data_IF_928364928328
#
_entry.id   IF_928364928328
#
_cell.length_a   1.000
_cell.length_b   1.000
_cell.length_c   1.000
_cell.angle_alpha   90.00
_cell.angle_beta   90.00
_cell.angle_gamma   90.00
#
_symmetry.space_group_name_H-M   'P 1'
#
loop_
_entity.id
_entity.type
_entity.pdbx_description
1 polymer ?
#
# COMPACT_ATOMS: atom_id res chain seq x y z
N UNK A 1 20.81 -9.88 -15.41
CA UNK A 1 20.64 -8.48 -15.99
C UNK A 1 21.45 -7.54 -15.48
N UNK A 2 21.56 -6.41 -16.77
CA UNK A 2 21.97 -4.95 -16.78
C UNK A 2 21.67 -4.87 -14.95
N UNK A 3 22.60 -3.98 -14.43
CA UNK A 3 22.13 -3.43 -12.94
C UNK A 3 21.56 -2.02 -13.29
N UNK A 4 21.90 -1.55 -14.61
CA UNK A 4 21.05 -0.24 -14.87
C UNK A 4 21.14 -0.24 -16.10
N UNK A 5 19.72 0.43 -16.66
CA UNK A 5 19.43 0.74 -18.18
C UNK A 5 18.82 1.86 -18.10
N UNK A 6 18.98 2.88 -18.94
CA UNK A 6 18.29 4.09 -19.04
C UNK A 6 16.45 4.73 -18.93
N UNK A 7 15.91 3.90 -19.05
CA UNK A 7 14.78 3.55 -18.49
C UNK A 7 14.37 3.16 -17.40
N UNK A 8 15.60 2.91 -16.31
CA UNK A 8 15.40 2.67 -14.92
C UNK A 8 15.35 4.33 -14.12
N UNK A 9 15.91 5.06 -14.59
CA UNK A 9 15.60 6.79 -14.74
C UNK A 9 14.41 7.34 -14.25
N UNK A 10 13.47 6.76 -16.16
CA UNK A 10 12.55 7.17 -15.74
C UNK A 10 11.21 6.32 -14.76
N UNK A 11 11.74 5.28 -14.82
CA UNK A 11 11.26 4.32 -13.80
C UNK A 11 11.40 4.79 -12.26
N UNK A 12 12.13 5.56 -12.16
CA UNK A 12 12.47 5.73 -10.82
C UNK A 12 11.98 7.18 -10.56
N UNK A 13 11.64 8.42 -11.79
CA UNK A 13 10.82 9.27 -11.32
C UNK A 13 9.64 9.27 -10.78
N UNK A 14 8.98 8.20 -12.29
CA UNK A 14 7.85 7.80 -12.22
C UNK A 14 7.13 7.34 -10.90
N UNK A 15 8.30 6.26 -10.23
CA UNK A 15 7.79 5.51 -9.17
C UNK A 15 7.85 6.79 -8.02
N UNK A 16 9.01 7.55 -7.89
CA UNK A 16 9.25 8.60 -7.14
C UNK A 16 8.02 9.45 -6.68
N UNK A 17 7.28 10.08 -7.99
CA UNK A 17 6.49 10.94 -8.57
C UNK A 17 5.02 10.28 -7.51
N UNK A 18 4.85 9.20 -7.61
CA UNK A 18 3.35 8.22 -7.71
C UNK A 18 3.66 8.07 -6.03
N UNK A 19 5.03 7.85 -5.30
CA UNK A 19 4.74 7.38 -4.24
C UNK A 19 4.52 8.89 -3.27
N UNK A 20 5.20 10.46 -3.76
CA UNK A 20 5.24 11.36 -3.40
C UNK A 20 3.92 11.93 -3.26
N UNK A 21 2.72 11.31 -3.90
CA UNK A 21 1.31 12.18 -4.20
C UNK A 21 0.55 11.36 -3.06
N UNK A 22 1.48 9.71 -2.91
CA UNK A 22 0.41 9.22 -2.09
C UNK A 22 1.07 9.27 -0.48
N UNK A 23 2.41 9.65 -0.41
CA UNK A 23 2.76 10.42 1.02
C UNK A 23 1.73 11.10 1.49
N UNK A 24 1.52 12.35 0.47
CA UNK A 24 0.74 13.75 0.78
C UNK A 24 -0.55 13.55 0.72
N UNK A 25 -1.05 12.26 0.18
CA UNK A 25 -2.79 12.01 0.48
C UNK A 25 -2.64 11.47 1.90
N UNK A 26 -1.41 10.57 2.53
CA UNK A 26 -1.62 10.07 4.07
C UNK A 26 -1.73 11.27 4.66
N UNK A 27 -0.57 12.15 4.50
CA UNK A 27 -0.76 13.09 5.20
C UNK A 27 -2.10 14.11 5.51
N UNK A 28 -2.40 14.23 4.52
CA UNK A 28 -3.91 15.04 4.53
C UNK A 28 -5.20 13.91 5.17
N UNK A 29 -5.00 13.08 4.68
CA UNK A 29 -5.71 11.73 5.25
C UNK A 29 -6.02 11.60 6.74
N UNK A 30 -4.62 11.56 7.19
CA UNK A 30 -4.44 11.37 9.17
C UNK A 30 -5.02 12.59 9.63
N UNK A 31 -4.27 13.86 9.10
CA UNK A 31 -4.18 15.19 9.86
C UNK A 31 -5.87 15.76 9.55
N UNK A 32 -6.41 16.08 8.46
CA UNK A 32 -7.60 16.29 8.42
C UNK A 32 -8.74 15.90 8.18
N UNK A 33 -8.61 14.62 8.11
CA UNK A 33 -10.23 13.59 8.14
C UNK A 33 -9.83 12.51 9.71
N UNK A 34 -9.08 12.13 10.03
CA UNK A 34 -8.75 11.31 11.63
C UNK A 34 -8.07 13.00 12.49
N UNK A 35 -7.61 13.87 11.95
CA UNK A 35 -7.61 14.47 13.05
C UNK A 35 -5.56 14.27 13.70
N UNK A 36 -5.19 13.64 13.00
CA UNK A 36 -3.66 13.33 13.98
C UNK A 36 -3.24 14.19 13.82
N UNK A 37 -2.28 14.81 15.47
CA UNK A 37 -1.06 15.57 15.60
C UNK A 37 -0.25 15.65 14.57
N UNK A 38 0.20 16.26 13.52
CA UNK A 38 1.22 16.68 12.58
C UNK A 38 1.93 15.81 13.50
N UNK A 39 2.74 16.29 13.99
CA UNK A 39 3.91 15.68 15.09
C UNK A 39 4.24 14.61 14.63
N UNK A 40 3.07 13.38 15.58
CA UNK A 40 3.04 12.23 15.33
C UNK A 40 3.64 11.99 13.58
N UNK A 41 2.10 12.29 12.81
CA UNK A 41 2.53 11.61 11.75
C UNK A 41 3.64 12.12 10.80
N UNK A 42 4.79 13.45 10.90
CA UNK A 42 5.83 13.48 10.50
C UNK A 42 6.69 12.70 11.43
N UNK A 43 6.86 12.05 12.79
CA UNK A 43 7.71 11.65 13.62
C UNK A 43 7.66 9.82 13.34
N UNK A 44 6.34 9.48 12.98
CA UNK A 44 6.14 8.07 13.23
C UNK A 44 5.71 7.58 12.24
N UNK A 45 4.76 8.31 10.97
CA UNK A 45 4.10 7.52 10.32
C UNK A 45 4.81 7.98 9.03
N UNK A 46 5.06 8.97 8.52
CA UNK A 46 6.22 9.49 7.22
C UNK A 46 7.37 8.49 7.20
N UNK A 47 8.18 8.43 8.42
CA UNK A 47 9.55 7.72 8.30
C UNK A 47 9.37 6.05 7.96
N UNK A 48 7.95 5.55 8.90
CA UNK A 48 7.83 4.27 8.79
C UNK A 48 7.47 3.45 6.94
N UNK A 49 6.77 4.77 6.55
CA UNK A 49 6.24 4.78 5.01
C UNK A 49 7.55 4.98 4.26
N UNK A 50 8.35 5.50 4.19
CA UNK A 50 9.58 5.84 3.94
C UNK A 50 10.64 4.59 3.83
N UNK A 51 10.69 4.04 4.99
CA UNK A 51 11.24 2.68 4.99
C UNK A 51 10.63 1.41 4.73
N UNK A 52 9.26 1.52 4.66
CA UNK A 52 8.88 0.34 3.94
C UNK A 52 8.73 0.28 2.17
N UNK A 53 8.86 1.78 1.32
CA UNK A 53 9.13 1.98 0.11
C UNK A 53 10.57 1.21 -0.02
N UNK A 54 11.44 1.88 0.89
CA UNK A 54 12.82 1.76 0.52
C UNK A 54 13.27 -0.20 0.13
N UNK A 55 12.84 -0.70 1.63
CA UNK A 55 12.76 -2.27 2.16
C UNK A 55 12.58 -3.00 0.35
N UNK A 56 10.91 -2.56 0.08
CA UNK A 56 9.87 -3.19 -0.65
C UNK A 56 10.59 -3.00 -2.13
N UNK A 57 10.77 -2.33 -2.50
CA UNK A 57 11.78 -1.85 -3.92
C UNK A 57 12.92 -2.52 -3.54
N UNK A 58 13.91 -2.68 -2.60
CA UNK A 58 15.06 -2.99 -2.71
C UNK A 58 14.72 -4.84 -2.79
N UNK A 59 13.85 -5.34 -2.11
CA UNK A 59 13.23 -6.78 -2.09
C UNK A 59 13.13 -6.80 -3.59
N UNK A 60 12.18 -6.27 -4.53
CA UNK A 60 11.59 -6.39 -5.56
C UNK A 60 12.69 -6.47 -6.49
N UNK A 61 13.57 -5.68 -6.56
CA UNK A 61 14.65 -5.33 -7.27
C UNK A 61 15.66 -6.88 -7.22
N UNK A 62 16.21 -7.28 -5.71
CA UNK A 62 16.77 -8.60 -5.22
C UNK A 62 16.22 -9.94 -6.33
N UNK A 63 14.63 -9.65 -6.45
CA UNK A 63 14.17 -11.03 -6.42
C UNK A 63 13.99 -10.98 -8.22
N UNK A 64 14.18 -9.73 -9.13
CA UNK A 64 14.05 -9.66 -10.33
C UNK A 64 15.61 -10.29 -10.83
N UNK A 65 16.21 -10.00 -9.86
CA UNK A 65 17.76 -10.14 -9.92
C UNK A 65 18.13 -11.56 -10.06
N UNK A 66 17.81 -12.18 -9.15
CA UNK A 66 17.39 -13.94 -8.65
C UNK A 66 17.07 -14.46 -9.76
N UNK A 67 15.56 -13.93 -10.14
CA UNK A 67 14.98 -14.32 -11.23
C UNK A 67 15.76 -14.76 -12.52
N UNK A 68 16.24 -13.46 -13.48
CA UNK A 68 17.34 -13.18 -14.18
C UNK A 68 18.39 -14.19 -14.26
N UNK A 69 18.92 -14.35 -12.85
CA UNK A 69 19.93 -15.49 -12.94
C UNK A 69 19.54 -16.79 -13.23
N UNK A 70 18.30 -17.08 -12.50
CA UNK A 70 17.80 -18.63 -12.61
C UNK A 70 17.17 -18.89 -13.98
N UNK A 71 17.05 -18.05 -15.09
CA UNK A 71 16.35 -18.06 -16.34
C UNK A 71 17.31 -17.85 -16.96
N UNK A 72 18.32 -17.13 -16.93
CA UNK A 72 19.52 -16.69 -17.89
C UNK A 72 18.91 -15.32 -18.74
N UNK A 73 17.93 -14.81 -18.53
CA UNK A 73 17.16 -14.19 -19.42
C UNK A 73 17.40 -12.51 -18.56
N UNK A 74 17.61 -11.66 -19.89
CA UNK A 74 18.04 -10.26 -19.16
C UNK A 74 17.01 -8.96 -19.11
N UNK A 75 15.69 -9.36 -19.36
CA UNK A 75 14.41 -8.49 -20.16
C UNK A 75 13.52 -8.76 -18.87
N UNK A 76 13.71 -9.09 -17.72
CA UNK A 76 13.27 -8.81 -16.39
C UNK A 76 13.22 -7.49 -16.10
N UNK A 77 11.83 -7.14 -15.24
CA UNK A 77 11.86 -5.83 -14.66
C UNK A 77 11.58 -5.94 -13.55
N UNK A 78 11.83 -5.25 -12.31
CA UNK A 78 11.30 -5.05 -11.29
C UNK A 78 10.00 -4.62 -10.60
N UNK A 79 9.23 -5.24 -9.83
CA UNK A 79 7.75 -4.51 -9.79
C UNK A 79 8.37 -3.18 -9.03
N UNK A 80 7.50 -2.37 -9.21
CA UNK A 80 7.58 -1.27 -8.27
C UNK A 80 6.80 -1.33 -7.35
N UNK A 81 7.24 -1.01 -6.01
CA UNK A 81 6.57 -1.21 -4.48
C UNK A 81 6.06 -0.18 -4.29
N UNK A 82 4.56 -0.10 -4.05
CA UNK A 82 4.00 1.19 -3.84
C UNK A 82 2.93 1.16 -2.88
N UNK A 83 2.22 2.13 -2.95
CA UNK A 83 0.94 2.32 -1.80
C UNK A 83 -0.18 2.22 -2.27
N UNK A 84 -1.40 1.17 -1.98
CA UNK A 84 -1.92 0.94 -2.77
C UNK A 84 -3.45 1.97 -2.23
N UNK A 85 -3.73 2.84 -2.96
CA UNK A 85 -3.95 4.17 -2.09
C UNK A 85 -5.98 3.62 -2.22
N UNK A 86 -6.38 2.49 -2.92
CA UNK A 86 -8.20 1.72 -2.55
C UNK A 86 -8.04 1.38 -1.10
N UNK A 87 -6.73 0.45 -1.10
CA UNK A 87 -6.78 -0.28 0.95
C UNK A 87 -6.63 0.91 1.64
N UNK A 88 -5.85 2.14 0.99
CA UNK A 88 -5.65 3.17 2.35
C UNK A 88 -6.99 4.42 2.48
N UNK A 89 -7.98 3.94 1.46
CA UNK A 89 -9.25 4.95 2.24
C UNK A 89 -9.87 4.16 2.99
N UNK A 90 -10.18 2.39 2.61
CA UNK A 90 -10.43 1.96 3.15
C UNK A 90 -10.17 1.69 4.66
N UNK A 91 -8.53 1.90 4.87
CA UNK A 91 -8.67 1.29 6.36
C UNK A 91 -8.83 3.04 7.17
N UNK A 92 -8.09 3.92 6.39
CA UNK A 92 -8.85 5.65 6.68
C UNK A 92 -10.25 5.34 7.31
N UNK A 93 -11.35 5.25 6.50
CA UNK A 93 -13.19 5.60 6.42
C UNK A 93 -13.32 4.03 7.41
N UNK A 94 -12.81 2.68 7.31
CA UNK A 94 -13.93 1.79 7.70
C UNK A 94 -13.04 1.35 9.02
N UNK A 95 -11.70 1.21 9.03
CA UNK A 95 -11.45 1.32 10.11
C UNK A 95 -10.68 2.11 10.99
N UNK A 96 -9.96 2.90 10.90
CA UNK A 96 -9.32 3.83 11.66
C UNK A 96 -10.11 5.17 12.04
N UNK A 97 -11.31 5.44 11.39
CA UNK A 97 -12.35 6.30 11.48
C UNK A 97 -13.19 5.70 12.86
N UNK A 98 -13.80 4.69 12.55
CA UNK A 98 -14.81 3.93 13.35
C UNK A 98 -13.98 3.44 15.12
N UNK A 99 -12.90 3.30 14.77
CA UNK A 99 -11.76 3.21 15.83
C UNK A 99 -11.56 4.45 16.73
N UNK A 100 -11.55 5.31 15.71
CA UNK A 100 -11.04 6.51 16.57
C UNK A 100 -12.30 7.13 17.29
N UNK A 101 -13.83 7.24 16.73
CA UNK A 101 -14.85 7.82 17.31
C UNK A 101 -15.35 6.98 18.69
N UNK A 102 -15.15 5.39 18.37
CA UNK A 102 -15.17 4.55 19.36
C UNK A 102 -14.38 5.02 21.02
N UNK A 103 -13.16 5.46 20.69
CA UNK A 103 -12.26 5.44 21.45
C UNK A 103 -12.54 6.84 22.09
N UNK A 104 -13.38 7.96 21.17
CA UNK A 104 -13.52 9.25 22.23
C UNK A 104 -14.77 8.98 22.67
N UNK A 105 -15.93 8.01 22.30
CA UNK A 105 -17.03 7.94 23.00
C UNK A 105 -16.80 7.03 24.79
N UNK A 106 -15.37 6.54 24.33
CA UNK A 106 -14.82 5.85 26.22
C UNK A 106 -13.99 6.74 26.92
N UNK A 107 -13.98 8.31 26.25
CA UNK A 107 -13.01 9.42 26.98
C UNK A 107 -11.40 9.35 26.40
N UNK A 108 -11.39 8.40 25.67
CA UNK A 108 -10.14 8.14 25.87
C UNK A 108 -9.21 9.46 25.00
N UNK A 109 -7.94 9.85 25.81
CA UNK A 109 -7.28 11.04 25.52
C UNK A 109 -6.44 11.01 24.06
N UNK A 110 -6.12 9.77 24.12
CA UNK A 110 -5.27 9.45 22.76
C UNK A 110 -6.17 8.26 21.85
N UNK A 111 -7.27 9.25 21.53
CA UNK A 111 -8.01 8.60 20.19
C UNK A 111 -7.05 7.86 19.10
N UNK A 112 -6.16 9.52 18.56
CA UNK A 112 -5.77 8.72 17.23
C UNK A 112 -4.46 7.57 17.48
N UNK A 113 -3.66 7.05 18.83
CA UNK A 113 -3.16 6.06 18.57
C UNK A 113 -3.97 5.00 18.94
N UNK A 114 -5.44 4.82 19.19
CA UNK A 114 -5.85 3.93 19.38
C UNK A 114 -6.42 3.30 17.74
N UNK A 115 -6.44 4.28 16.93
CA UNK A 115 -7.01 4.31 15.49
C UNK A 115 -5.81 3.90 15.24
N UNK A 116 -4.97 4.63 15.11
CA UNK A 116 -3.45 4.25 14.23
C UNK A 116 -3.13 2.71 14.57
N UNK A 117 -2.85 2.10 15.98
CA UNK A 117 -2.98 0.64 16.24
C UNK A 117 -4.00 -0.13 15.55
N UNK A 118 -5.58 0.67 15.82
CA UNK A 118 -6.52 -0.99 14.51
C UNK A 118 -6.28 -0.54 13.25
N UNK A 119 -5.53 0.75 12.77
CA UNK A 119 -5.24 0.45 11.22
C UNK A 119 -4.23 -0.19 10.87
N UNK A 120 -2.82 -0.53 11.97
CA UNK A 120 -1.85 -1.07 11.60
C UNK A 120 -2.23 -2.80 11.82
N UNK A 121 -3.45 -3.39 13.03
CA UNK A 121 -3.86 -4.70 13.10
C UNK A 121 -4.43 -4.80 11.60
N UNK A 122 -5.41 -3.98 11.24
CA UNK A 122 -6.00 -4.32 9.74
C UNK A 122 -5.19 -4.42 8.73
N UNK A 123 -3.90 -4.16 8.88
CA UNK A 123 -2.53 -3.81 7.71
C UNK A 123 -2.43 -4.96 7.62
N UNK A 124 -1.85 -5.75 9.16
CA UNK A 124 -1.51 -6.91 9.51
C UNK A 124 -2.39 -8.17 9.41
N UNK A 125 -3.12 -8.18 9.59
CA UNK A 125 -4.70 -9.12 8.87
C UNK A 125 -4.92 -8.96 7.64
N UNK A 126 -4.50 -7.76 7.00
CA UNK A 126 -4.85 -8.13 5.47
C UNK A 126 -3.58 -8.82 5.16
N UNK A 127 -2.53 -8.57 5.56
CA UNK A 127 -0.99 -9.18 4.95
C UNK A 127 -1.12 -11.07 5.13
N UNK A 128 -1.41 -11.17 6.64
CA UNK A 128 -1.95 -12.79 6.69
C UNK A 128 -2.85 -13.46 5.82
N UNK A 129 -3.66 -12.53 5.34
CA UNK A 129 -5.18 -12.94 4.43
C UNK A 129 -4.32 -13.32 3.33
N UNK A 130 -3.63 -12.46 2.51
CA UNK A 130 -2.70 -12.40 1.34
C UNK A 130 -1.57 -13.21 1.16
N UNK A 131 -1.17 -13.93 2.43
CA UNK A 131 -0.18 -14.51 2.10
C UNK A 131 -0.42 -15.72 2.29
N UNK A 132 -1.61 -16.30 2.89
CA UNK A 132 -2.44 -17.39 3.12
C UNK A 132 -3.57 -17.20 1.74
N UNK A 133 -4.04 -16.49 1.10
CA UNK A 133 -4.32 -16.65 -0.29
C UNK A 133 -3.40 -16.84 -1.29
N UNK A 134 -2.40 -16.34 -1.47
CA UNK A 134 -1.18 -16.25 -2.61
C UNK A 134 -1.02 -18.25 -2.68
N UNK A 135 -1.26 -19.39 -1.51
CA UNK A 135 -1.12 -20.73 -1.94
C UNK A 135 -2.35 -20.69 -3.06
N UNK A 136 -3.20 -20.45 -3.40
CA UNK A 136 -4.66 -20.66 -3.59
C UNK A 136 -4.77 -19.93 -4.62
N UNK A 137 -4.29 -18.62 -4.94
CA UNK A 137 -4.72 -17.48 -5.40
C UNK A 137 -4.45 -17.54 -7.34
N UNK A 138 -3.25 -18.69 -6.99
CA UNK A 138 -3.49 -18.96 -8.66
C UNK A 138 -4.58 -20.24 -9.34
N UNK A 139 -4.77 -20.79 -8.60
CA UNK A 139 -5.81 -21.70 -9.01
C UNK A 139 -7.50 -21.21 -9.16
N UNK A 140 -7.76 -20.03 -8.43
CA UNK A 140 -8.55 -19.23 -8.27
C UNK A 140 -8.46 -18.26 -9.79
N UNK A 141 -7.32 -17.81 -9.86
CA UNK A 141 -6.95 -16.89 -11.38
C UNK A 141 -7.56 -17.80 -12.28
N UNK A 142 -7.12 -18.81 -12.38
CA UNK A 142 -7.57 -20.17 -13.69
C UNK A 142 -8.51 -20.69 -13.44
N UNK A 143 -9.42 -20.52 -12.68
CA UNK A 143 -11.05 -20.41 -12.47
C UNK A 143 -11.72 -19.46 -13.25
N UNK A 144 -10.86 -18.21 -12.98
CA UNK A 144 -11.84 -16.92 -12.79
C UNK A 144 -12.01 -16.49 -14.19
N UNK A 145 -13.38 -15.94 -14.94
CA UNK A 145 -13.13 -15.72 -15.86
C UNK A 145 -12.74 -14.02 -16.01
N UNK A 146 -11.66 -13.88 -17.34
CA UNK A 146 -11.06 -12.68 -17.31
C UNK A 146 -12.18 -11.40 -17.44
N UNK A 147 -13.00 -11.32 -17.64
CA UNK A 147 -14.26 -10.55 -17.11
C UNK A 147 -14.10 -9.66 -15.56
N UNK A 148 -14.74 -10.91 -15.24
CA UNK A 148 -14.75 -10.72 -13.52
C UNK A 148 -13.47 -10.78 -12.86
N UNK A 149 -12.30 -10.82 -13.11
CA UNK A 149 -10.66 -10.18 -12.74
C UNK A 149 -10.48 -8.46 -13.57
N UNK A 150 -11.33 -8.07 -14.70
CA UNK A 150 -11.08 -6.70 -14.74
C UNK A 150 -12.13 -6.39 -14.45
N UNK A 151 -13.61 -6.50 -14.10
CA UNK A 151 -14.64 -5.96 -13.28
C UNK A 151 -14.36 -4.74 -12.02
N UNK A 152 -13.46 -5.46 -11.45
CA UNK A 152 -13.32 -4.82 -10.10
C UNK A 152 -12.30 -3.64 -9.85
N UNK A 153 -11.84 -3.21 -10.79
CA UNK A 153 -11.15 -2.32 -11.10
C UNK A 153 -11.79 -1.03 -11.32
N UNK A 154 -12.67 -0.89 -12.30
CA UNK A 154 -14.09 0.37 -12.87
C UNK A 154 -15.09 0.02 -11.46
N UNK A 155 -15.50 -0.92 -10.68
CA UNK A 155 -16.39 -0.88 -9.25
C UNK A 155 -15.81 -0.26 -8.46
N UNK A 156 -14.22 0.00 -8.03
CA UNK A 156 -13.77 0.57 -7.06
C UNK A 156 -13.59 2.11 -7.60
N UNK A 157 -13.09 2.29 -9.11
CA UNK A 157 -12.44 3.43 -9.64
C UNK A 157 -14.14 4.35 -9.64
N UNK A 158 -15.71 3.52 -9.76
CA UNK A 158 -16.70 4.37 -9.48
C UNK A 158 -17.59 4.67 -8.33
N UNK A 159 -17.13 3.59 -7.40
CA UNK A 159 -17.47 3.66 -5.95
C UNK A 159 -16.73 4.65 -5.01
N UNK A 160 -15.13 4.95 -5.16
CA UNK A 160 -14.60 5.58 -4.38
C UNK A 160 -13.82 6.86 -4.48
N UNK A 161 -13.81 7.02 -6.76
CA UNK A 161 -13.00 7.87 -6.68
C UNK A 161 -13.64 9.07 -7.58
N UNK A 162 -14.87 8.56 -8.37
CA UNK A 162 -15.66 9.03 -9.36
C UNK A 162 -17.17 10.06 -8.18
N UNK A 163 -17.53 9.43 -7.81
CA UNK A 163 -18.64 10.16 -7.33
C UNK A 163 -18.17 10.71 -5.70
#
# INVERSE_FOLDING_TARGET
>A
MKLFVKGDIDGFFGLALDNLVQVLLIESLLTTVLGFPRQFVYKTVLPGVAVSLLVGNLFYSYQALKLSQKTGRNDHCALPYGINTVSLFAYVFLVMLPAKLYAESLGFKYSYLFAWKAGLLACLGSGVIEFAGAFVAEKIRKATPRAALLSTLPGIALGFISL
#
